data_IF_261194139382
#
_entry.id   IF_261194139382
#
_cell.length_a   1.000
_cell.length_b   1.000
_cell.length_c   1.000
_cell.angle_alpha   90.00
_cell.angle_beta   90.00
_cell.angle_gamma   90.00
#
_symmetry.space_group_name_H-M   'P 1'
#
loop_
_entity.id
_entity.type
_entity.pdbx_description
1 polymer ?
#
# COMPACT_ATOMS: atom_id res chain seq x y z
N UNK A 1 42.52 -6.16 10.12
CA UNK A 1 41.02 -5.15 10.03
C UNK A 1 41.59 -3.63 10.07
N UNK A 2 40.50 -2.77 9.61
CA UNK A 2 39.23 -2.69 9.43
C UNK A 2 38.64 -2.60 8.26
N UNK A 3 37.09 -3.11 8.08
CA UNK A 3 36.09 -2.75 7.34
C UNK A 3 36.30 -2.03 6.25
N UNK A 4 36.18 -2.73 5.13
CA UNK A 4 35.66 -2.11 3.88
C UNK A 4 34.83 -2.58 2.92
N UNK A 5 33.68 -2.43 2.45
CA UNK A 5 32.74 -2.70 1.58
C UNK A 5 33.02 -4.20 0.76
N UNK A 6 31.96 -5.05 1.59
CA UNK A 6 30.33 -5.18 1.24
C UNK A 6 29.92 -4.39 -0.31
N UNK A 7 30.66 -4.41 -0.94
CA UNK A 7 30.09 -3.57 -2.27
C UNK A 7 29.75 -5.09 -3.37
N UNK A 8 28.49 -5.34 -2.92
CA UNK A 8 27.58 -6.27 -3.64
C UNK A 8 27.09 -5.30 -4.70
N UNK A 9 26.78 -6.01 -5.94
CA UNK A 9 26.13 -5.47 -6.90
C UNK A 9 24.58 -5.46 -7.28
N UNK A 10 23.95 -4.62 -5.77
CA UNK A 10 22.33 -4.94 -5.46
C UNK A 10 22.56 -3.08 -5.33
N UNK A 11 23.71 -2.52 -5.41
CA UNK A 11 23.82 -1.08 -5.11
C UNK A 11 23.15 -0.07 -5.95
N UNK A 12 23.50 -0.49 -7.78
CA UNK A 12 23.05 -0.09 -8.74
C UNK A 12 21.53 0.41 -9.74
N UNK A 13 20.55 -0.84 -9.17
CA UNK A 13 19.66 -1.00 -9.51
C UNK A 13 18.39 -0.69 -8.92
N UNK A 14 18.67 -0.12 -7.67
CA UNK A 14 17.86 0.83 -6.94
C UNK A 14 17.74 2.66 -7.85
N UNK A 15 18.47 2.72 -8.15
CA UNK A 15 18.67 4.48 -9.04
C UNK A 15 17.54 4.46 -10.32
N UNK A 16 17.96 2.99 -11.02
CA UNK A 16 17.06 3.32 -12.43
C UNK A 16 15.65 3.60 -12.57
N UNK A 17 14.78 3.16 -11.41
CA UNK A 17 12.95 3.06 -11.19
C UNK A 17 12.30 4.38 -11.08
N UNK A 18 13.14 5.85 -10.84
CA UNK A 18 12.80 6.54 -10.99
C UNK A 18 12.35 7.35 -12.37
N UNK A 19 13.06 7.07 -13.08
CA UNK A 19 12.92 8.20 -14.43
C UNK A 19 11.84 7.79 -15.39
N UNK A 20 10.33 7.24 -14.68
CA UNK A 20 9.09 7.24 -15.36
C UNK A 20 8.12 7.67 -14.89
N UNK A 21 8.58 8.97 -14.24
CA UNK A 21 6.92 9.68 -13.46
C UNK A 21 6.89 10.74 -14.55
N UNK A 22 7.68 11.17 -15.54
CA UNK A 22 6.65 12.44 -16.56
C UNK A 22 6.25 11.92 -17.30
N UNK A 23 4.90 11.44 -16.93
CA UNK A 23 3.89 11.35 -18.18
C UNK A 23 2.85 12.03 -17.80
N UNK A 24 2.08 13.04 -18.62
CA UNK A 24 1.34 14.29 -18.20
C UNK A 24 -0.17 13.90 -17.34
N UNK A 25 -0.25 14.84 -15.87
CA UNK A 25 -1.17 14.29 -15.04
C UNK A 25 -2.70 14.78 -15.88
N UNK A 26 -2.98 13.65 -16.65
CA UNK A 26 -4.30 13.72 -16.91
C UNK A 26 -5.17 13.22 -15.69
N UNK A 27 -6.10 14.40 -15.50
CA UNK A 27 -7.18 14.09 -14.25
C UNK A 27 -7.45 12.49 -13.68
N UNK A 28 -6.30 12.57 -12.79
CA UNK A 28 -5.94 11.30 -12.20
C UNK A 28 -7.48 10.89 -11.66
N UNK A 29 -8.30 10.09 -11.31
CA UNK A 29 -9.62 10.01 -10.79
C UNK A 29 -8.79 9.47 -9.46
N UNK A 30 -9.63 10.78 -8.84
CA UNK A 30 -8.78 10.92 -7.27
C UNK A 30 -8.21 9.62 -6.50
N UNK A 31 -7.04 9.21 -6.48
CA UNK A 31 -6.45 7.89 -6.01
C UNK A 31 -6.77 7.71 -4.43
N UNK A 32 -7.97 7.58 -3.89
CA UNK A 32 -7.74 7.15 -1.92
C UNK A 32 -7.22 6.26 -1.96
N UNK A 33 -6.61 6.13 -0.67
CA UNK A 33 -6.54 4.58 0.42
C UNK A 33 -7.15 4.07 1.09
N UNK A 34 -7.24 2.64 0.42
CA UNK A 34 -8.94 1.71 0.65
C UNK A 34 -7.73 0.93 1.44
N UNK A 35 -8.51 0.57 2.95
CA UNK A 35 -8.62 -0.48 3.80
C UNK A 35 -9.09 -1.62 3.20
N UNK A 36 -8.61 -2.64 2.72
CA UNK A 36 -8.80 -4.42 2.68
C UNK A 36 -8.47 -5.32 3.47
N UNK A 37 -9.51 -6.22 3.79
CA UNK A 37 -9.55 -6.99 4.77
C UNK A 37 -10.47 -8.56 4.52
N UNK A 38 -10.43 -9.38 5.92
CA UNK A 38 -11.48 -10.39 5.96
C UNK A 38 -11.93 -9.77 6.94
N UNK A 39 -13.39 -10.60 7.24
CA UNK A 39 -14.07 -9.87 8.44
C UNK A 39 -14.84 -11.91 8.81
N UNK A 40 -15.46 -11.68 9.65
CA UNK A 40 -15.87 -13.00 10.27
C UNK A 40 -17.36 -13.51 9.77
N UNK A 41 -17.57 -12.61 9.14
CA UNK A 41 -19.05 -12.54 7.33
C UNK A 41 -18.49 -12.89 6.59
N UNK A 42 -17.18 -12.14 6.12
CA UNK A 42 -16.74 -12.21 4.61
C UNK A 42 -15.39 -12.52 4.76
N UNK A 43 -15.05 -14.25 5.02
CA UNK A 43 -13.41 -14.59 5.03
C UNK A 43 -12.43 -14.62 4.22
N UNK A 44 -13.42 -13.75 2.89
CA UNK A 44 -12.44 -13.42 1.45
C UNK A 44 -11.55 -11.76 2.13
N UNK A 45 -11.19 -11.84 1.11
CA UNK A 45 -10.59 -10.21 0.95
C UNK A 45 -11.23 -9.18 0.42
N UNK A 46 -11.77 -8.84 1.58
CA UNK A 46 -13.21 -7.87 0.29
C UNK A 46 -12.77 -5.92 1.13
N UNK A 47 -13.41 -5.34 0.52
CA UNK A 47 -12.82 -3.74 0.95
C UNK A 47 -13.57 -3.55 2.25
N UNK A 48 -13.22 -2.73 3.05
CA UNK A 48 -13.41 -3.09 4.56
C UNK A 48 -13.74 -1.33 4.38
N UNK A 49 -13.27 0.09 3.89
CA UNK A 49 -13.50 1.55 4.08
C UNK A 49 -12.22 1.85 3.19
N UNK A 50 -12.51 3.10 3.24
CA UNK A 50 -11.40 4.43 3.19
C UNK A 50 -10.29 4.57 4.46
N UNK A 51 -9.03 4.69 4.10
CA UNK A 51 -8.05 5.34 5.31
C UNK A 51 -8.34 6.25 5.42
N UNK A 52 -8.75 6.30 7.02
CA UNK A 52 -9.49 7.50 7.98
C UNK A 52 -10.98 7.54 8.01
N UNK A 53 -11.47 6.98 6.97
CA UNK A 53 -12.96 6.47 7.58
C UNK A 53 -13.05 5.43 8.64
N UNK A 54 -12.20 4.28 8.69
CA UNK A 54 -11.67 2.98 9.28
C UNK A 54 -10.24 3.48 9.51
N UNK A 55 -9.82 2.21 10.43
CA UNK A 55 -8.99 2.84 11.43
C UNK A 55 -7.82 1.19 11.18
N UNK A 56 -7.10 0.54 10.11
CA UNK A 56 -6.78 -0.57 10.12
C UNK A 56 -6.40 -1.30 11.06
N UNK A 57 -5.48 -0.19 12.05
CA UNK A 57 -5.17 -1.11 13.38
C UNK A 57 -6.14 -1.49 14.59
N UNK A 58 -7.25 -0.36 14.51
CA UNK A 58 -8.61 -0.44 15.07
C UNK A 58 -9.19 -2.00 14.99
N UNK A 59 -9.48 -1.73 13.51
CA UNK A 59 -9.61 -3.08 12.96
C UNK A 59 -9.31 -4.40 13.29
N UNK A 60 -7.81 -4.63 13.29
CA UNK A 60 -7.35 -5.46 13.65
C UNK A 60 -7.03 -5.87 15.13
N UNK A 61 -6.87 -4.81 15.94
CA UNK A 61 -6.63 -4.79 17.78
C UNK A 61 -8.27 -5.22 18.24
N UNK A 62 -9.52 -4.89 17.17
CA UNK A 62 -10.88 -5.08 17.98
C UNK A 62 -11.16 -6.58 17.80
N UNK A 63 -10.48 -7.24 16.72
CA UNK A 63 -10.72 -8.15 15.87
C UNK A 63 -11.21 -8.51 15.12
N UNK A 64 -12.35 -7.50 14.25
CA UNK A 64 -13.23 -6.78 13.42
C UNK A 64 -12.68 -7.72 12.11
N UNK A 65 -11.20 -7.05 11.79
CA UNK A 65 -10.87 -7.81 10.78
C UNK A 65 -9.49 -8.60 10.91
N UNK A 66 -9.15 -9.41 9.81
CA UNK A 66 -7.89 -9.77 9.75
C UNK A 66 -6.86 -9.71 7.83
N UNK A 67 -6.10 -9.81 8.52
CA UNK A 67 -5.30 -9.72 6.64
C UNK A 67 -5.55 -8.42 6.35
N UNK A 68 -5.30 -7.71 7.21
CA UNK A 68 -5.78 -5.82 6.53
C UNK A 68 -4.45 -5.29 6.11
N UNK A 69 -4.71 -4.63 5.02
CA UNK A 69 -3.95 -4.06 3.89
C UNK A 69 -4.38 -3.17 3.47
N UNK A 70 -3.16 -1.74 3.02
CA UNK A 70 -3.76 -0.73 2.60
C UNK A 70 -3.67 -0.45 1.34
N UNK A 71 -4.40 -0.35 0.08
CA UNK A 71 -4.22 -0.25 -1.03
C UNK A 71 -4.19 1.15 -1.49
N UNK A 72 -3.92 1.34 -2.59
CA UNK A 72 -4.10 2.24 -3.43
C UNK A 72 -5.50 2.12 -4.54
N UNK A 73 -6.64 2.76 -4.51
CA UNK A 73 -8.11 2.65 -5.27
C UNK A 73 -8.14 3.83 -5.74
N UNK A 74 -8.60 3.98 -7.06
CA UNK A 74 -9.60 5.34 -7.68
C UNK A 74 -10.82 5.17 -7.23
N UNK A 75 -11.49 6.38 -6.99
CA UNK A 75 -12.38 6.54 -6.72
C UNK A 75 -13.31 6.67 -7.86
N UNK A 76 -14.08 5.73 -7.88
CA UNK A 76 -15.31 6.04 -9.52
C UNK A 76 -16.40 6.74 -8.67
N UNK A 77 -16.42 8.34 -8.72
CA UNK A 77 -17.90 9.16 -8.73
C UNK A 77 -18.83 8.52 -9.23
#
# INVERSE_FOLDING_TARGET
MPRGYMDGPAAEEAERRLDELDRPVEDAPEERLGVMGSTADDPERHFLGWLGEVDPDELFESGAAWGVSVVRRRVVA
#
